data_IF_056903351223
#
_entry.id   IF_056903351223
#
_cell.length_a   1.000
_cell.length_b   1.000
_cell.length_c   1.000
_cell.angle_alpha   90.00
_cell.angle_beta   90.00
_cell.angle_gamma   90.00
#
_symmetry.space_group_name_H-M   'P 1'
#
loop_
_entity.id
_entity.type
_entity.pdbx_description
1 polymer ?
#
# COMPACT_ATOMS: atom_id res chain seq x y z
N UNK A 1 5.86 7.43 -3.84
CA UNK A 1 5.71 6.22 -3.62
C UNK A 1 4.43 5.45 -3.05
N UNK A 2 3.98 4.60 -2.74
CA UNK A 2 3.04 3.75 -2.01
C UNK A 2 3.36 2.76 -1.22
N UNK A 3 3.59 2.80 0.05
CA UNK A 3 4.30 2.22 0.57
C UNK A 3 3.12 1.44 1.69
N UNK A 4 3.28 -0.57 1.92
CA UNK A 4 2.57 -0.78 2.95
C UNK A 4 3.25 -1.83 3.51
N UNK A 5 2.65 -1.58 4.93
CA UNK A 5 3.20 -2.39 5.75
C UNK A 5 1.71 -2.96 6.34
N UNK A 6 1.48 -4.47 6.48
CA UNK A 6 0.25 -5.24 6.74
C UNK A 6 0.78 -5.86 8.00
N UNK A 7 -0.45 -6.33 9.10
CA UNK A 7 -0.07 -7.13 9.91
C UNK A 7 -1.18 -8.10 9.87
N UNK A 8 -1.51 -9.59 9.52
CA UNK A 8 -2.31 -10.27 9.51
C UNK A 8 -2.53 -10.73 10.90
N UNK A 9 -3.44 -11.72 11.37
CA UNK A 9 -4.20 -12.26 12.25
C UNK A 9 -3.58 -13.49 12.36
N UNK A 10 -2.92 -13.99 11.88
CA UNK A 10 -1.84 -15.50 12.14
C UNK A 10 -0.58 -14.82 12.05
N UNK A 11 -0.05 -13.61 12.70
CA UNK A 11 0.98 -13.40 13.14
C UNK A 11 1.81 -13.10 11.70
N UNK A 12 1.81 -13.20 10.26
CA UNK A 12 2.47 -13.18 9.41
C UNK A 12 2.20 -11.52 8.67
N UNK A 13 3.52 -10.42 8.34
CA UNK A 13 3.60 -9.59 7.76
C UNK A 13 3.83 -9.47 6.61
N UNK A 14 3.40 -8.21 5.88
CA UNK A 14 3.74 -7.54 4.52
C UNK A 14 4.08 -6.53 4.91
N UNK A 15 5.32 -6.27 4.37
CA UNK A 15 5.71 -5.04 3.88
C UNK A 15 6.07 -4.89 2.25
N UNK A 16 5.75 -4.02 1.50
CA UNK A 16 5.81 -3.70 0.05
C UNK A 16 5.86 -1.99 0.05
N UNK A 17 6.75 -2.10 -0.92
CA UNK A 17 6.81 -0.66 -1.83
C UNK A 17 6.52 -0.52 -3.38
N UNK A 18 5.94 0.49 -3.45
CA UNK A 18 5.74 0.45 -5.09
C UNK A 18 6.33 2.07 -5.44
N UNK A 19 7.33 2.40 -5.70
CA UNK A 19 7.75 3.23 -6.70
C UNK A 19 7.03 3.51 -7.69
N UNK A 20 7.27 4.65 -8.22
CA UNK A 20 6.28 5.38 -9.29
C UNK A 20 7.18 6.47 -10.24
N UNK A 21 7.34 5.90 -11.02
CA UNK A 21 7.93 7.35 -12.29
C UNK A 21 7.23 8.37 -12.08
N UNK A 22 7.53 9.80 -12.56
CA UNK A 22 6.93 10.67 -13.04
C UNK A 22 5.60 10.30 -14.53
N UNK A 23 5.87 9.44 -14.88
CA UNK A 23 5.15 9.04 -16.40
C UNK A 23 3.49 8.11 -15.68
N UNK A 24 3.97 7.69 -14.46
CA UNK A 24 2.95 7.24 -13.82
C UNK A 24 3.18 5.35 -13.10
N UNK A 25 4.32 5.13 -14.43
CA UNK A 25 4.90 3.67 -14.01
C UNK A 25 5.32 3.10 -12.93
N UNK A 26 5.00 2.01 -12.87
CA UNK A 26 6.05 1.89 -11.68
C UNK A 26 7.44 1.06 -12.31
N UNK A 27 8.70 2.03 -11.44
CA UNK A 27 9.81 1.74 -10.96
C UNK A 27 10.52 -0.18 -10.61
N UNK A 28 11.24 -0.70 -11.78
CA UNK A 28 11.52 -2.09 -11.26
C UNK A 28 12.41 -2.05 -9.98
N UNK A 29 12.84 -1.25 -9.40
CA UNK A 29 13.41 -1.06 -7.84
C UNK A 29 12.07 -0.95 -6.50
N UNK A 30 11.32 -1.40 -7.31
CA UNK A 30 9.63 -1.53 -6.38
C UNK A 30 10.10 -2.94 -5.81
N UNK A 31 9.98 -3.59 -4.44
CA UNK A 31 10.31 -4.23 -3.65
C UNK A 31 9.48 -4.14 -2.30
N UNK A 32 9.90 -5.89 -1.77
CA UNK A 32 9.35 -5.84 -0.69
C UNK A 32 9.54 -7.09 0.43
N UNK A 33 9.34 -7.60 1.21
CA UNK A 33 9.08 -8.52 2.21
C UNK A 33 7.59 -8.63 2.76
N UNK A 34 7.49 -10.61 2.64
CA UNK A 34 6.56 -11.15 3.56
C UNK A 34 7.67 -11.59 4.17
N UNK A 35 6.97 -11.99 5.73
CA UNK A 35 7.49 -12.62 6.61
C UNK A 35 6.41 -13.46 7.02
N UNK A 36 6.61 -14.90 7.20
CA UNK A 36 5.08 -15.84 7.59
C UNK A 36 5.13 -15.95 9.24
N UNK A 37 3.91 -16.57 9.66
CA UNK A 37 4.00 -16.78 11.38
C UNK A 37 4.63 -17.42 11.67
N UNK A 38 5.77 -18.37 11.36
CA UNK A 38 6.91 -18.80 12.06
C UNK A 38 8.07 -17.91 12.09
N UNK A 39 8.21 -16.56 11.37
CA UNK A 39 9.19 -15.53 11.00
C UNK A 39 10.32 -15.69 10.29
N UNK A 40 9.69 -16.94 8.50
CA UNK A 40 10.72 -17.00 7.65
C UNK A 40 9.96 -15.53 6.37
N UNK A 41 11.64 -15.13 6.37
CA UNK A 41 11.30 -14.02 5.20
C UNK A 41 11.82 -14.82 3.98
N UNK A 42 10.83 -13.81 3.03
CA UNK A 42 10.47 -14.04 1.67
C UNK A 42 10.69 -12.56 1.03
N UNK A 43 11.83 -12.40 -0.11
CA UNK A 43 12.35 -11.50 -0.94
C UNK A 43 10.74 -11.07 -1.57
N UNK A 44 10.44 -10.04 -1.87
CA UNK A 44 9.32 -9.29 -3.52
C UNK A 44 9.70 -8.83 -3.94
N UNK A 45 9.67 -8.85 -5.32
CA UNK A 45 9.66 -7.71 -6.36
C UNK A 45 8.50 -7.37 -6.94
N UNK A 46 8.99 -6.13 -7.64
CA UNK A 46 7.53 -5.82 -8.48
C UNK A 46 6.66 -6.50 -9.33
N UNK A 47 6.91 -8.09 -9.79
CA UNK A 47 6.52 -8.92 -10.71
C UNK A 47 5.65 -10.13 -9.49
N UNK A 48 5.72 -9.81 -7.97
CA UNK A 48 5.21 -10.63 -7.43
C UNK A 48 4.32 -9.81 -6.60
N UNK A 49 3.62 -9.00 -6.57
CA UNK A 49 2.82 -7.98 -5.71
C UNK A 49 1.92 -7.67 -6.97
N UNK A 50 0.57 -7.60 -7.28
CA UNK A 50 -0.18 -6.78 -8.41
C UNK A 50 -0.86 -6.20 -6.56
N UNK A 51 -1.00 -4.76 -7.19
CA UNK A 51 -2.05 -4.13 -6.68
C UNK A 51 -2.57 -3.10 -7.45
N UNK A 52 -4.47 -3.71 -7.08
CA UNK A 52 -5.62 -2.43 -8.15
C UNK A 52 -6.01 -1.69 -7.30
N UNK A 53 -6.24 -0.19 -7.54
CA UNK A 53 -6.78 0.62 -6.89
C UNK A 53 -7.80 0.81 -7.02
N UNK A 54 -8.93 0.01 -6.19
CA UNK A 54 -10.31 0.18 -6.11
C UNK A 54 -10.96 1.45 -6.19
N UNK A 55 -10.28 1.90 -5.08
CA UNK A 55 -11.34 3.44 -5.11
C UNK A 55 -10.10 4.57 -4.34
N UNK A 56 -10.60 5.52 -4.66
CA UNK A 56 -10.05 7.29 -4.13
C UNK A 56 -10.95 8.03 -3.58
N UNK A 57 -9.96 8.79 -2.77
CA UNK A 57 -10.11 9.92 -1.48
C UNK A 57 -9.58 11.29 -2.50
N UNK A 58 -10.56 12.37 -1.81
CA UNK A 58 -10.34 13.11 -2.28
C UNK A 58 -10.16 14.48 -1.11
N UNK A 59 -8.58 14.98 -1.03
CA UNK A 59 -9.07 16.49 -0.17
C UNK A 59 -9.77 17.58 -0.72
N UNK A 60 -10.12 18.34 0.66
CA UNK A 60 -10.43 19.81 0.12
C UNK A 60 -9.75 20.44 -1.13
N UNK A 61 -8.59 20.52 -1.08
CA UNK A 61 -7.94 21.04 -2.34
C UNK A 61 -7.62 20.54 -3.50
N UNK A 62 -8.53 19.30 -3.55
CA UNK A 62 -8.70 18.67 -4.99
C UNK A 62 -7.52 17.57 -4.97
N UNK A 63 -6.76 17.66 -4.25
CA UNK A 63 -5.51 16.59 -4.54
C UNK A 63 -6.18 14.66 -4.42
N UNK A 64 -5.78 13.66 -5.33
CA UNK A 64 -6.40 12.57 -5.38
C UNK A 64 -5.52 11.47 -4.87
N UNK A 65 -6.29 10.21 -3.66
CA UNK A 65 -5.14 9.47 -2.97
C UNK A 65 -5.83 8.15 -3.60
N UNK A 66 -5.11 7.38 -3.92
CA UNK A 66 -5.44 6.06 -3.67
C UNK A 66 -6.22 5.42 -2.15
N UNK A 67 -7.13 5.23 -2.08
CA UNK A 67 -8.14 4.65 -0.63
C UNK A 67 -8.92 3.27 -0.41
N UNK A 68 -8.62 2.66 -1.37
CA UNK A 68 -8.68 1.17 -1.52
C UNK A 68 -7.92 0.45 -2.39
N UNK A 69 -7.33 -0.37 -1.64
CA UNK A 69 -6.22 -1.55 -2.73
C UNK A 69 -6.84 -2.99 -2.48
N UNK A 70 -6.61 -3.87 -3.44
CA UNK A 70 -6.32 -5.08 -3.70
C UNK A 70 -5.46 -5.42 -3.84
N UNK A 71 -4.80 -6.20 -2.76
CA UNK A 71 -3.47 -6.78 -3.17
C UNK A 71 -3.30 -7.99 -3.35
N UNK A 72 -2.71 -8.68 -4.39
CA UNK A 72 -2.64 -10.15 -4.50
C UNK A 72 -0.83 -10.70 -4.58
N UNK A 73 -0.12 -11.40 -4.17
CA UNK A 73 0.63 -12.04 -3.71
C UNK A 73 0.69 -13.70 -4.26
N UNK A 74 0.89 -14.33 -5.18
CA UNK A 74 0.55 -15.44 -5.96
C UNK A 74 1.84 -16.18 -4.72
N UNK A 75 2.98 -15.85 -4.81
CA UNK A 75 3.76 -16.87 -3.99
C UNK A 75 3.85 -16.96 -2.57
N UNK A 76 3.00 -16.52 -1.94
CA UNK A 76 2.42 -16.74 -0.34
C UNK A 76 1.21 -16.96 -0.52
N UNK A 77 0.37 -17.15 -1.75
CA UNK A 77 -1.18 -16.80 -1.69
C UNK A 77 -1.53 -16.14 -0.86
N UNK A 78 -1.52 -15.02 -0.99
CA UNK A 78 -2.12 -13.82 -0.19
C UNK A 78 -3.48 -12.85 -1.55
N UNK A 79 -4.44 -13.34 -0.81
CA UNK A 79 -5.36 -12.21 -1.37
C UNK A 79 -6.05 -10.98 -0.51
N UNK A 80 -6.30 -10.02 -0.64
CA UNK A 80 -6.58 -9.12 0.77
C UNK A 80 -6.83 -7.68 0.03
N UNK A 81 -8.16 -7.47 0.32
CA UNK A 81 -8.55 -6.28 0.45
C UNK A 81 -7.81 -4.79 1.39
N UNK A 82 -7.46 -3.90 0.89
CA UNK A 82 -7.01 -2.81 2.02
C UNK A 82 -7.42 -2.29 1.97
N UNK A 83 -8.20 -0.92 3.07
CA UNK A 83 -8.84 0.06 3.06
C UNK A 83 -8.60 1.04 4.45
N UNK A 84 -8.68 2.08 4.07
CA UNK A 84 -8.32 3.21 5.03
C UNK A 84 -9.75 3.22 6.39
N UNK A 85 -8.92 3.04 7.77
CA UNK A 85 -9.71 3.28 8.82
C UNK A 85 -10.64 4.64 9.01
N UNK A 86 -9.62 5.40 8.39
CA UNK A 86 -10.42 7.10 7.98
C UNK A 86 -9.70 7.58 7.15
N UNK A 87 -10.69 8.26 5.90
CA UNK A 87 -10.40 8.55 4.83
C UNK A 87 -9.62 9.59 4.74
N UNK A 88 -9.68 10.59 5.76
CA UNK A 88 -8.79 11.88 5.79
C UNK A 88 -7.59 11.80 6.90
N UNK A 89 -6.61 11.23 6.13
CA UNK A 89 -5.33 11.06 7.01
C UNK A 89 -4.06 11.82 6.37
N UNK A 90 -4.24 12.79 5.75
CA UNK A 90 -3.41 13.91 5.01
C UNK A 90 -2.74 14.39 5.87
N UNK A 91 -1.36 14.29 5.68
CA UNK A 91 -0.19 15.32 6.92
C UNK A 91 -0.08 16.26 5.61
N UNK A 92 0.16 17.83 6.31
CA UNK A 92 0.08 18.99 5.98
C UNK A 92 1.49 19.06 5.96
N UNK A 93 2.65 18.17 5.74
CA UNK A 93 3.87 18.45 5.37
C UNK A 93 4.44 18.75 4.13
N UNK A 94 5.84 19.66 3.92
CA UNK A 94 6.04 19.35 2.34
C UNK A 94 7.47 18.58 2.11
N UNK A 95 7.60 17.41 1.26
CA UNK A 95 6.20 17.40 0.72
C UNK A 95 5.17 16.41 1.48
N UNK A 96 3.88 16.89 0.74
CA UNK A 96 2.64 16.07 1.41
C UNK A 96 2.51 14.75 1.50
N UNK A 97 2.09 14.17 2.90
CA UNK A 97 2.14 12.67 2.76
C UNK A 97 0.68 12.44 2.95
N UNK A 98 0.18 11.04 2.40
CA UNK A 98 -1.07 10.85 3.25
C UNK A 98 -0.70 9.43 3.92
N UNK A 99 -0.47 9.52 5.30
CA UNK A 99 -0.06 8.37 6.41
C UNK A 99 -1.51 7.86 6.96
N UNK A 100 -1.71 6.93 6.70
CA UNK A 100 -3.20 6.06 6.80
C UNK A 100 -3.05 4.65 7.58
N UNK A 101 -3.97 4.50 8.68
CA UNK A 101 -4.23 3.56 9.34
C UNK A 101 -5.00 2.54 8.35
N UNK A 102 -4.79 1.66 8.28
CA UNK A 102 -5.82 0.20 6.76
C UNK A 102 -6.01 -0.73 8.03
N UNK A 103 -7.34 -1.28 6.95
CA UNK A 103 -7.90 -2.60 7.64
C UNK A 103 -7.61 -3.02 6.87
N UNK A 104 -7.53 -4.71 6.58
CA UNK A 104 -7.17 -5.54 5.71
C UNK A 104 -8.22 -6.45 6.24
N UNK A 105 -8.54 -7.35 4.91
CA UNK A 105 -9.69 -8.47 4.40
C UNK A 105 -9.58 -9.14 3.55
N UNK A 106 -9.58 -10.37 3.95
CA UNK A 106 -9.45 -11.31 2.53
C UNK A 106 -9.24 -12.67 2.77
N UNK A 107 -8.17 -13.69 2.03
CA UNK A 107 -7.76 -15.15 2.27
C UNK A 107 -5.91 -15.06 2.26
N UNK A 108 -5.74 -15.73 3.04
CA UNK A 108 -4.27 -16.21 2.84
C UNK A 108 -4.25 -17.91 2.56
N UNK A 109 -4.37 -18.62 1.67
CA UNK A 109 -3.96 -19.81 1.71
C UNK A 109 -5.22 -20.27 1.25
N UNK A 110 -5.87 -19.63 0.86
CA UNK A 110 -7.96 -19.78 0.48
C UNK A 110 -8.58 -19.72 2.02
N UNK A 111 -7.75 -19.65 2.93
CA UNK A 111 -8.66 -19.37 3.88
C UNK A 111 -8.86 -17.73 4.71
N UNK A 112 -10.18 -17.71 5.22
CA UNK A 112 -10.48 -16.16 6.03
C UNK A 112 -9.00 -15.86 6.65
N UNK A 113 -9.08 -14.53 6.15
CA UNK A 113 -7.82 -13.71 6.82
C UNK A 113 -8.20 -12.15 7.10
N UNK A 114 -8.08 -11.76 8.64
CA UNK A 114 -8.15 -10.07 7.96
C UNK A 114 -6.73 -9.34 8.83
N UNK A 115 -6.69 -8.49 9.07
CA UNK A 115 -5.27 -7.56 9.72
C UNK A 115 -5.60 -6.57 10.00
N UNK A 116 -4.35 -5.50 10.23
CA UNK A 116 -4.14 -4.10 10.17
C UNK A 116 -3.39 -3.63 9.57
N UNK A 117 -3.08 -2.45 9.27
CA UNK A 117 -1.89 -1.79 8.75
C UNK A 117 -2.14 -0.68 8.48
N UNK A 118 -0.19 -0.26 7.72
CA UNK A 118 -0.51 1.32 7.36
C UNK A 118 -0.12 1.33 6.02
N UNK A 119 -0.38 2.65 5.26
CA UNK A 119 -0.04 2.97 4.42
C UNK A 119 -0.10 4.30 4.11
N UNK A 120 1.50 4.70 3.22
CA UNK A 120 2.15 5.75 3.12
C UNK A 120 2.17 5.94 1.61
N UNK A 121 1.68 7.16 1.39
CA UNK A 121 1.27 7.48 0.30
C UNK A 121 2.16 9.19 -0.01
N UNK A 122 3.09 9.42 -1.00
CA UNK A 122 3.61 10.77 -1.59
C UNK A 122 3.80 10.91 -2.73
N UNK A 123 3.31 11.94 -3.12
CA UNK A 123 3.75 12.52 -4.57
C UNK A 123 2.08 12.09 -5.64
N UNK A 124 1.19 12.40 -4.60
CA UNK A 124 -0.30 12.83 -5.23
C UNK A 124 -1.32 13.91 -5.01
N UNK A 125 -0.59 14.91 -4.23
CA UNK A 125 -0.59 16.30 -4.16
C UNK A 125 0.49 17.02 -5.28
N UNK A 126 -0.28 18.09 -5.91
CA UNK A 126 0.62 19.13 -6.35
C UNK A 126 1.64 19.44 -5.74
N UNK A 127 3.00 18.97 -5.20
CA UNK A 127 3.73 19.79 -5.08
C UNK A 127 4.06 20.89 -5.76
N UNK A 128 4.05 21.92 -5.00
CA UNK A 128 4.72 23.21 -5.45
C UNK A 128 6.14 22.83 -6.26
N UNK A 129 6.26 22.24 -7.87
CA UNK A 129 7.24 22.32 -8.51
C UNK A 129 7.65 24.03 -8.24
N UNK A 130 8.84 24.40 -7.79
CA UNK A 130 9.55 25.08 -8.39
C UNK A 130 9.96 25.04 -9.73
N UNK A 131 8.66 26.11 -10.21
CA UNK A 131 8.68 26.45 -11.78
C UNK A 131 9.98 26.89 -12.25
N UNK A 132 10.29 25.71 -13.51
CA UNK A 132 11.73 26.75 -13.99
C UNK A 132 11.86 28.30 -13.97
#
# INVERSE_FOLDING_TARGET
WDWFALQLKDGSTLMFYALRDRDGSHDPYSAGTWVDAAGRSRALSLNDVRIDVGGYWRNARGARYPARWHLNVPAVALDVDVRPVLADQELGTTPRYWEGAVDVTGTLAGQKTGGRGYVELVGYAPGTASEP
#
